data_IF_501919133023
#
_entry.id   IF_501919133023
#
_cell.length_a   1.000
_cell.length_b   1.000
_cell.length_c   1.000
_cell.angle_alpha   90.00
_cell.angle_beta   90.00
_cell.angle_gamma   90.00
#
_symmetry.space_group_name_H-M   'P 1'
#
loop_
_entity.id
_entity.type
_entity.pdbx_description
1 polymer ?
#
# COMPACT_ATOMS: atom_id res chain seq x y z
N UNK A 1 -4.75 8.46 -6.71
CA UNK A 1 -3.92 7.66 -7.67
C UNK A 1 -2.18 7.40 -6.24
N UNK A 2 -1.98 5.99 -5.79
CA UNK A 2 -0.73 6.19 -5.85
C UNK A 2 0.07 5.73 -6.20
N UNK A 3 1.22 6.28 -6.46
CA UNK A 3 2.20 5.99 -7.94
C UNK A 3 3.20 5.29 -7.15
N UNK A 4 4.09 4.48 -8.33
CA UNK A 4 5.23 3.69 -7.97
C UNK A 4 5.54 4.02 -7.20
N UNK A 5 6.07 3.31 -5.66
CA UNK A 5 6.97 3.73 -5.00
C UNK A 5 8.22 3.86 -5.74
N UNK A 6 9.08 5.50 -5.57
CA UNK A 6 10.21 5.83 -5.73
C UNK A 6 11.26 5.36 -4.54
N UNK A 7 12.45 5.64 -5.18
CA UNK A 7 13.65 5.18 -4.32
C UNK A 7 14.26 6.45 -4.85
N UNK A 8 15.44 6.65 -3.91
CA UNK A 8 16.20 8.12 -3.82
C UNK A 8 17.60 7.72 -5.16
N UNK A 9 17.79 6.08 -5.63
CA UNK A 9 18.72 5.91 -6.95
C UNK A 9 17.87 5.16 -7.78
N UNK A 10 17.86 4.85 -9.35
CA UNK A 10 17.26 3.88 -9.82
C UNK A 10 17.81 3.00 -9.48
N UNK A 11 16.56 1.58 -9.53
CA UNK A 11 16.13 0.55 -9.07
C UNK A 11 16.44 -0.55 -10.19
N UNK A 12 17.08 -1.06 -10.81
CA UNK A 12 16.91 -1.92 -12.19
C UNK A 12 15.61 -3.06 -11.71
N UNK A 13 15.12 -3.37 -10.77
CA UNK A 13 14.56 -4.48 -10.11
C UNK A 13 15.07 -6.04 -10.07
N UNK A 14 14.58 -6.90 -9.51
CA UNK A 14 15.31 -8.29 -9.57
C UNK A 14 15.46 -9.24 -10.48
N UNK A 15 15.87 -9.89 -10.33
CA UNK A 15 16.24 -11.33 -11.74
C UNK A 15 14.54 -11.69 -12.40
N UNK A 16 14.57 -11.57 -13.46
CA UNK A 16 13.04 -11.81 -14.04
C UNK A 16 13.21 -14.10 -14.09
N UNK A 17 12.03 -14.66 -13.91
CA UNK A 17 10.92 -14.06 -13.83
C UNK A 17 10.29 -13.50 -12.66
N UNK A 18 9.65 -12.06 -13.01
CA UNK A 18 9.15 -11.13 -11.95
C UNK A 18 8.26 -11.26 -10.87
N UNK A 19 7.08 -11.87 -11.47
CA UNK A 19 5.76 -12.49 -11.28
C UNK A 19 5.45 -13.77 -12.43
N UNK A 20 4.35 -14.69 -11.36
CA UNK A 20 3.57 -15.69 -11.69
C UNK A 20 2.39 -15.52 -11.33
N UNK A 21 1.67 -16.16 -12.06
CA UNK A 21 0.03 -16.50 -11.28
C UNK A 21 -0.24 -17.17 -10.25
N UNK A 22 -1.63 -17.10 -10.02
CA UNK A 22 -1.82 -18.28 -8.48
C UNK A 22 -3.28 -17.96 -8.73
N UNK A 23 -3.49 -19.37 -8.19
CA UNK A 23 -5.15 -19.42 -8.04
C UNK A 23 -5.35 -18.06 -7.28
N UNK A 24 -6.68 -17.72 -7.87
CA UNK A 24 -7.16 -16.24 -7.45
C UNK A 24 -6.06 -15.02 -7.40
N UNK A 25 -5.14 -14.58 -7.86
CA UNK A 25 -4.42 -13.95 -7.41
C UNK A 25 -2.91 -13.95 -8.39
N UNK A 26 -1.98 -13.43 -7.92
CA UNK A 26 -0.47 -13.45 -8.64
C UNK A 26 0.74 -13.68 -7.41
N UNK A 27 1.63 -13.99 -7.30
CA UNK A 27 3.30 -13.83 -6.69
C UNK A 27 4.09 -12.78 -7.44
N UNK A 28 4.19 -11.15 -6.95
CA UNK A 28 5.30 -10.49 -7.51
C UNK A 28 7.05 -10.75 -7.10
N UNK A 29 7.93 -10.08 -7.48
CA UNK A 29 9.03 -10.10 -7.33
C UNK A 29 9.65 -8.95 -8.31
N UNK A 30 9.36 -7.87 -7.93
CA UNK A 30 9.76 -7.07 -8.76
C UNK A 30 11.03 -5.89 -7.98
N UNK A 31 10.95 -6.33 -6.81
CA UNK A 31 12.51 -5.69 -6.27
C UNK A 31 12.24 -4.00 -6.67
N UNK A 32 11.43 -2.96 -6.81
CA UNK A 32 11.35 -1.97 -6.41
C UNK A 32 12.26 -1.33 -7.66
N UNK A 33 11.82 -1.99 -8.66
CA UNK A 33 12.52 -1.30 -10.03
C UNK A 33 11.80 0.13 -10.56
N UNK A 34 12.26 1.07 -10.54
CA UNK A 34 11.96 2.51 -10.93
C UNK A 34 13.00 3.22 -10.76
N UNK A 35 12.75 4.48 -11.56
CA UNK A 35 13.86 5.22 -12.23
C UNK A 35 14.14 6.09 -11.34
N UNK A 36 14.37 6.06 -10.38
CA UNK A 36 15.23 7.29 -8.95
C UNK A 36 14.37 8.14 -9.06
N UNK A 37 14.83 9.10 -7.56
CA UNK A 37 13.92 10.21 -7.62
C UNK A 37 14.31 11.58 -8.52
N UNK A 38 15.54 11.98 -9.40
CA UNK A 38 15.57 12.94 -9.94
C UNK A 38 15.01 12.70 -11.47
N UNK A 39 14.89 11.53 -11.73
CA UNK A 39 13.95 11.14 -13.04
C UNK A 39 12.36 11.42 -12.88
N UNK A 40 12.15 10.62 -11.72
CA UNK A 40 11.08 10.97 -11.47
C UNK A 40 10.31 12.59 -11.57
N UNK A 41 10.83 12.65 -10.82
CA UNK A 41 10.49 14.51 -10.23
C UNK A 41 10.71 15.58 -11.82
N UNK A 42 11.91 15.43 -12.43
CA UNK A 42 12.13 15.68 -13.83
C UNK A 42 10.84 15.52 -14.78
N UNK A 43 10.69 14.09 -15.02
CA UNK A 43 9.88 13.62 -15.91
C UNK A 43 8.51 13.15 -15.91
N UNK A 44 8.56 11.97 -14.68
CA UNK A 44 7.45 11.21 -14.83
C UNK A 44 6.16 11.55 -13.87
N UNK A 45 6.45 12.36 -13.07
CA UNK A 45 5.31 13.56 -12.12
C UNK A 45 4.58 14.66 -13.26
N UNK A 46 5.37 15.29 -13.77
CA UNK A 46 4.93 16.30 -14.49
C UNK A 46 4.15 15.75 -15.90
N UNK A 47 4.51 14.47 -16.25
CA UNK A 47 3.88 14.01 -17.76
C UNK A 47 2.50 13.54 -16.85
N UNK A 48 2.71 12.42 -15.70
CA UNK A 48 1.62 12.41 -14.92
C UNK A 48 0.22 13.58 -14.22
N UNK A 49 0.95 14.67 -13.76
CA UNK A 49 0.17 15.43 -13.50
C UNK A 49 -0.42 16.13 -14.87
N UNK A 50 0.08 16.29 -15.66
CA UNK A 50 -0.21 16.70 -17.40
C UNK A 50 -1.33 15.96 -18.09
N UNK A 51 -1.08 14.65 -17.82
CA UNK A 51 -2.17 13.68 -18.36
C UNK A 51 -3.55 13.83 -17.65
N UNK A 52 -3.43 13.89 -16.12
CA UNK A 52 -4.34 13.58 -14.77
C UNK A 52 -4.28 14.43 -14.07
N UNK A 53 -5.13 15.62 -14.39
CA UNK A 53 -4.98 17.12 -14.01
C UNK A 53 -6.03 17.24 -12.52
N UNK A 54 -7.03 16.27 -12.93
CA UNK A 54 -7.75 16.20 -11.15
C UNK A 54 -7.69 15.38 -10.50
N UNK A 55 -6.50 14.46 -10.83
CA UNK A 55 -6.22 12.85 -10.12
C UNK A 55 -5.08 13.63 -8.91
N UNK A 56 -5.79 13.75 -7.56
CA UNK A 56 -4.61 13.25 -6.52
C UNK A 56 -3.50 12.11 -5.94
N UNK A 57 -2.98 12.93 -6.10
CA UNK A 57 -1.57 12.40 -6.51
C UNK A 57 -0.60 11.90 -5.01
N UNK A 58 -0.31 10.61 -4.39
CA UNK A 58 0.12 10.28 -3.25
C UNK A 58 1.84 9.78 -3.60
N UNK A 59 3.10 9.88 -3.51
CA UNK A 59 3.97 9.34 -3.57
C UNK A 59 4.27 7.97 -2.69
N UNK A 60 4.02 6.76 -2.94
CA UNK A 60 4.49 5.90 -2.35
C UNK A 60 5.96 5.87 -2.11
N UNK A 61 6.90 5.99 -1.26
CA UNK A 61 8.08 6.01 -0.71
C UNK A 61 8.53 4.47 -0.42
N UNK A 62 9.65 4.56 -0.88
CA UNK A 62 11.07 3.26 -0.70
C UNK A 62 12.07 3.76 -0.37
N UNK A 63 12.33 3.59 0.66
CA UNK A 63 13.77 3.53 1.65
C UNK A 63 14.53 2.43 2.04
N UNK A 64 15.44 2.24 1.75
CA UNK A 64 16.23 1.63 2.68
C UNK A 64 16.78 1.47 4.05
N UNK A 65 16.89 3.11 4.19
CA UNK A 65 17.44 3.54 5.32
C UNK A 65 16.55 4.39 6.26
N UNK A 66 16.36 4.93 7.19
CA UNK A 66 15.53 6.32 7.55
C UNK A 66 16.42 7.96 6.65
N UNK A 67 17.81 7.87 6.38
CA UNK A 67 17.71 8.80 5.87
C UNK A 67 17.26 8.74 4.39
N UNK A 68 17.20 7.57 3.47
CA UNK A 68 16.90 7.87 2.08
C UNK A 68 14.98 8.32 2.36
N UNK A 69 14.28 7.74 3.58
CA UNK A 69 13.21 8.16 3.49
C UNK A 69 12.92 9.91 3.60
N UNK A 70 13.95 10.77 4.59
CA UNK A 70 14.09 11.82 5.25
C UNK A 70 14.32 13.07 3.43
N UNK A 71 15.19 12.27 3.01
CA UNK A 71 16.00 12.40 1.70
C UNK A 71 14.66 12.77 0.26
N UNK A 72 14.00 11.02 0.00
CA UNK A 72 12.69 11.33 -0.48
C UNK A 72 11.43 12.68 -0.09
N UNK A 73 11.15 12.62 1.05
CA UNK A 73 10.38 13.07 1.51
C UNK A 73 10.76 15.01 0.98
N UNK A 74 12.03 15.16 1.49
CA UNK A 74 12.23 16.48 1.11
C UNK A 74 12.01 17.09 -0.05
N UNK A 75 12.54 16.21 -0.93
CA UNK A 75 12.47 16.54 -2.16
C UNK A 75 11.22 16.73 -2.73
N UNK A 76 10.34 16.18 -2.53
CA UNK A 76 9.08 15.44 -3.01
C UNK A 76 7.64 16.50 -2.37
N UNK A 77 8.37 16.91 -1.20
CA UNK A 77 7.68 17.84 -0.23
C UNK A 77 7.24 19.87 -1.13
N UNK A 78 8.12 19.74 -1.70
CA UNK A 78 8.15 20.78 -2.61
C UNK A 78 7.35 21.12 -3.84
N UNK A 79 6.95 19.51 -4.54
CA UNK A 79 6.57 19.42 -6.04
C UNK A 79 5.00 19.77 -6.02
N UNK A 80 5.01 20.45 -5.11
CA UNK A 80 2.90 21.18 -5.44
C UNK A 80 1.76 20.32 -6.28
N UNK A 81 2.80 18.44 -6.41
CA UNK A 81 1.68 18.25 -7.49
C UNK A 81 1.62 16.72 -6.29
N UNK A 82 2.23 16.34 -5.32
CA UNK A 82 2.02 15.35 -4.36
C UNK A 82 0.90 15.92 -3.29
N UNK A 83 0.44 15.67 -2.52
CA UNK A 83 -0.35 15.63 -1.98
C UNK A 83 -0.58 14.65 -0.53
N UNK A 84 0.08 13.70 -0.50
CA UNK A 84 0.38 12.76 0.66
C UNK A 84 1.53 11.58 0.53
N UNK A 85 2.29 11.34 1.34
CA UNK A 85 3.41 10.13 1.38
C UNK A 85 2.92 8.98 1.88
N UNK A 86 2.82 7.89 0.78
CA UNK A 86 2.69 6.90 1.33
C UNK A 86 4.00 6.01 1.50
N UNK A 87 4.45 5.66 3.05
CA UNK A 87 5.41 5.22 3.56
C UNK A 87 5.16 3.55 2.95
N UNK A 88 6.32 2.86 2.06
CA UNK A 88 5.88 1.39 2.13
C UNK A 88 7.09 0.82 2.97
N UNK A 89 6.64 0.30 4.06
CA UNK A 89 7.59 -0.01 5.19
C UNK A 89 7.54 -1.44 5.15
N UNK A 90 7.02 -2.01 4.20
CA UNK A 90 6.64 -3.67 4.59
C UNK A 90 8.66 -4.49 3.88
N UNK A 91 9.29 -3.41 2.92
CA UNK A 91 10.17 -4.50 2.32
C UNK A 91 11.09 -4.96 3.23
N UNK A 92 11.47 -6.05 3.13
CA UNK A 92 12.69 -6.95 4.46
C UNK A 92 13.76 -6.07 4.54
N UNK A 93 14.48 -4.91 4.75
CA UNK A 93 15.34 -3.96 4.30
C UNK A 93 17.06 -5.12 5.00
N UNK A 94 16.59 -6.28 5.61
CA UNK A 94 17.55 -7.21 6.46
C UNK A 94 18.70 -7.47 5.33
N UNK A 95 18.47 -7.89 4.05
CA UNK A 95 19.51 -8.07 3.67
C UNK A 95 21.41 -7.26 2.91
N UNK A 96 21.06 -6.11 3.58
CA UNK A 96 21.78 -5.00 3.94
C UNK A 96 22.15 -4.69 5.23
N UNK A 97 21.39 -5.14 6.47
CA UNK A 97 22.06 -4.66 7.67
C UNK A 97 20.51 -3.47 8.17
N UNK A 98 19.77 -3.09 7.01
CA UNK A 98 18.80 -2.46 7.25
C UNK A 98 17.70 -3.06 8.37
N UNK A 99 17.39 -2.12 9.32
CA UNK A 99 16.02 -2.28 10.17
C UNK A 99 14.50 -2.90 9.52
N UNK A 100 13.69 -3.50 9.87
CA UNK A 100 12.43 -4.20 9.51
C UNK A 100 11.47 -2.95 10.39
N UNK A 101 11.76 -1.88 9.12
CA UNK A 101 10.75 -0.77 10.00
C UNK A 101 9.08 -1.38 10.43
N UNK A 102 8.71 -2.21 8.87
CA UNK A 102 7.09 -3.26 9.28
C UNK A 102 6.93 -4.05 10.44
N UNK A 103 8.19 -4.60 10.88
CA UNK A 103 7.91 -5.77 11.89
C UNK A 103 8.41 -5.08 13.25
N UNK A 104 8.93 -3.99 13.21
CA UNK A 104 9.73 -3.64 14.44
C UNK A 104 8.93 -2.02 14.74
N UNK A 105 8.25 -2.12 15.90
CA UNK A 105 7.24 -1.55 16.46
C UNK A 105 7.85 0.28 17.03
N UNK A 106 9.41 0.16 17.29
CA UNK A 106 9.85 1.39 18.01
C UNK A 106 10.89 2.09 16.58
N UNK A 107 11.05 1.36 15.33
CA UNK A 107 11.67 1.39 14.30
C UNK A 107 10.42 2.60 13.29
N UNK A 108 9.39 1.35 13.54
CA UNK A 108 8.27 2.19 12.67
C UNK A 108 7.74 3.50 13.70
N UNK A 109 7.83 3.75 14.46
CA UNK A 109 7.60 4.87 15.71
C UNK A 109 8.80 6.05 15.06
N UNK A 110 9.91 5.72 15.69
CA UNK A 110 10.87 6.45 14.50
C UNK A 110 11.09 7.22 13.55
N UNK A 111 10.80 6.35 12.17
CA UNK A 111 10.47 6.61 10.99
C UNK A 111 8.87 7.71 11.11
N UNK A 112 8.17 7.45 11.75
CA UNK A 112 6.90 8.12 11.60
C UNK A 112 7.55 9.66 11.99
N UNK A 113 7.87 9.57 13.42
CA UNK A 113 8.51 10.80 14.06
C UNK A 113 9.24 11.68 13.28
N UNK A 114 10.13 11.01 12.63
CA UNK A 114 11.50 12.02 11.87
C UNK A 114 10.55 11.99 10.25
N UNK A 115 9.95 11.76 9.60
CA UNK A 115 9.12 11.60 8.81
C UNK A 115 7.73 13.00 8.95
N UNK A 116 7.29 12.98 10.05
CA UNK A 116 6.35 13.97 10.60
C UNK A 116 7.22 16.01 10.41
N UNK A 117 8.22 15.48 11.43
CA UNK A 117 9.20 16.74 11.25
C UNK A 117 9.36 17.15 9.91
N UNK A 118 9.40 16.91 9.06
CA UNK A 118 9.60 17.37 8.00
C UNK A 118 9.42 17.52 6.56
N UNK A 119 7.91 16.19 6.57
CA UNK A 119 6.74 16.24 5.78
C UNK A 119 5.97 17.91 5.58
N UNK A 120 5.43 18.48 4.31
CA UNK A 120 4.71 19.19 3.95
C UNK A 120 3.30 18.52 3.87
N UNK A 121 3.33 17.25 3.67
CA UNK A 121 2.13 17.14 3.39
C UNK A 121 1.58 15.80 4.57
N UNK A 122 0.27 15.24 4.07
CA UNK A 122 0.13 14.02 4.92
C UNK A 122 0.86 12.75 4.97
N UNK A 123 1.45 12.06 5.99
CA UNK A 123 2.47 10.94 6.16
C UNK A 123 1.26 9.61 6.11
N UNK A 124 0.97 8.84 5.38
CA UNK A 124 0.54 7.25 5.38
C UNK A 124 1.52 6.57 5.63
N UNK A 125 1.27 4.91 6.61
CA UNK A 125 1.81 3.97 6.59
C UNK A 125 1.53 2.96 6.08
N UNK A 126 1.80 2.20 4.92
CA UNK A 126 1.52 1.06 4.33
C UNK A 126 2.25 -0.20 5.24
N UNK A 127 1.62 -1.23 6.30
CA UNK A 127 1.75 -1.84 7.34
C UNK A 127 1.95 -3.76 5.99
N UNK A 128 2.88 -4.22 6.82
CA UNK A 128 2.67 -5.29 6.55
C UNK A 128 1.94 -6.58 6.72
N UNK A 129 1.60 -7.34 6.29
CA UNK A 129 0.40 -8.54 7.20
C UNK A 129 1.41 -9.48 7.71
N UNK A 130 2.72 -9.43 7.19
CA UNK A 130 3.60 -10.22 7.71
C UNK A 130 4.09 -10.50 9.01
N UNK A 131 3.95 -9.27 10.05
CA UNK A 131 4.63 -9.27 11.27
C UNK A 131 3.44 -10.23 12.29
N UNK A 132 3.96 -10.45 13.31
CA UNK A 132 2.86 -10.68 14.07
C UNK A 132 1.66 -10.41 15.29
N UNK A 133 2.59 -8.50 15.23
CA UNK A 133 1.22 -7.57 15.35
C UNK A 133 1.03 -6.39 14.83
N UNK A 134 0.33 -6.74 13.65
CA UNK A 134 0.08 -5.31 12.71
C UNK A 134 -0.76 -4.72 13.58
N UNK A 135 -1.19 -4.28 14.34
CA UNK A 135 -2.18 -3.74 15.05
C UNK A 135 -1.41 -3.25 15.86
N UNK A 136 -0.25 -3.62 16.60
CA UNK A 136 0.76 -2.86 17.51
C UNK A 136 1.83 -2.11 16.74
N UNK A 137 2.03 -2.29 15.66
CA UNK A 137 2.30 -0.78 14.22
C UNK A 137 1.94 0.02 13.99
N UNK A 138 0.37 -0.41 13.16
CA UNK A 138 -0.16 0.50 13.22
C UNK A 138 -0.67 1.62 14.50
N UNK A 139 -0.48 1.04 15.69
CA UNK A 139 -0.56 2.25 17.10
C UNK A 139 0.31 2.60 17.17
N UNK A 140 1.35 2.42 17.33
CA UNK A 140 3.11 3.23 17.32
C UNK A 140 3.21 4.07 15.77
N UNK A 141 2.62 3.63 15.09
CA UNK A 141 2.60 4.65 14.00
C UNK A 141 1.25 5.68 13.85
N UNK A 142 0.43 5.50 14.36
CA UNK A 142 -0.97 6.40 15.01
C UNK A 142 0.06 7.31 15.91
N UNK A 143 0.38 6.57 16.93
CA UNK A 143 1.01 7.63 18.47
C UNK A 143 2.24 8.80 18.01
N UNK A 144 2.84 8.47 16.81
CA UNK A 144 3.90 8.66 16.13
C UNK A 144 3.75 10.50 15.28
N UNK A 145 1.97 10.07 14.71
CA UNK A 145 1.45 10.95 14.10
C UNK A 145 1.11 10.78 12.66
N UNK A 146 0.71 9.47 12.70
CA UNK A 146 0.99 9.12 11.14
C UNK A 146 -0.57 9.50 11.04
N UNK A 147 -0.95 10.60 9.54
CA UNK A 147 -2.22 10.77 9.42
C UNK A 147 -3.32 9.54 8.82
N UNK A 148 -2.49 8.37 8.27
CA UNK A 148 -3.60 7.10 8.25
C UNK A 148 -2.53 6.29 7.73
N UNK A 149 -3.28 4.87 7.74
CA UNK A 149 -2.62 3.68 7.90
C UNK A 149 -3.40 3.12 6.73
N UNK A 150 -2.34 2.42 5.81
CA UNK A 150 -3.09 1.01 4.45
C UNK A 150 -2.56 -0.06 4.86
N UNK A 151 -3.77 -0.64 5.19
CA UNK A 151 -3.79 -2.47 5.31
C UNK A 151 -4.18 -3.25 4.29
N UNK A 152 -3.59 -3.62 3.91
CA UNK A 152 -1.87 -3.64 4.17
C UNK A 152 -1.11 -4.30 2.54
N UNK A 153 -0.05 -4.53 2.63
CA UNK A 153 1.04 -5.19 1.47
C UNK A 153 0.50 -6.61 1.08
N UNK A 154 1.64 -6.90 0.11
CA UNK A 154 1.44 -8.81 0.13
C UNK A 154 1.97 -9.52 0.89
N UNK A 155 1.60 -10.76 0.90
CA UNK A 155 1.79 -11.70 1.50
C UNK A 155 3.23 -12.53 0.74
N UNK A 156 4.11 -12.90 1.57
CA UNK A 156 5.44 -13.92 1.18
C UNK A 156 4.63 -14.81 0.42
N UNK A 157 4.80 -15.47 -0.46
CA UNK A 157 4.68 -16.49 -0.98
C UNK A 157 5.63 -17.11 -2.12
N UNK A 158 5.85 -18.14 -2.30
CA UNK A 158 5.96 -18.82 -3.52
C UNK A 158 5.56 -19.96 -4.81
N UNK A 159 6.04 -20.32 -5.85
CA UNK A 159 5.52 -21.25 -6.59
C UNK A 159 6.94 -22.28 -7.00
N UNK A 160 6.67 -23.36 -7.09
CA UNK A 160 7.42 -24.39 -7.81
C UNK A 160 7.07 -24.71 -8.81
N UNK A 161 8.20 -24.30 -10.32
CA UNK A 161 7.93 -25.53 -11.48
C UNK A 161 8.30 -27.24 -11.07
N UNK A 162 6.87 -28.01 -11.41
CA UNK A 162 7.39 -29.36 -10.95
C UNK A 162 8.24 -29.69 -12.10
N UNK A 163 7.78 -29.31 -13.69
CA UNK A 163 8.75 -30.15 -14.27
C UNK A 163 10.27 -29.74 -14.11
N UNK A 164 10.45 -28.31 -14.16
CA UNK A 164 12.17 -28.06 -13.70
C UNK A 164 12.62 -28.14 -12.81
N UNK A 165 12.00 -28.36 -11.61
CA UNK A 165 12.06 -28.80 -10.71
C UNK A 165 12.68 -27.21 -9.56
N UNK A 166 12.17 -26.38 -9.82
CA UNK A 166 13.22 -25.19 -9.25
C UNK A 166 11.85 -23.66 -8.87
N UNK A 167 12.11 -23.15 -8.42
CA UNK A 167 11.30 -21.53 -7.94
C UNK A 167 10.70 -21.25 -9.38
N UNK A 168 9.68 -20.99 -9.99
CA UNK A 168 9.09 -20.10 -11.13
C UNK A 168 9.65 -18.77 -10.78
N UNK A 169 9.89 -17.87 -9.84
CA UNK A 169 10.51 -16.75 -10.15
C UNK A 169 12.27 -16.18 -10.05
N UNK A 170 12.58 -16.24 -10.00
CA UNK A 170 14.20 -15.18 -10.18
C UNK A 170 14.92 -15.11 -9.31
N UNK A 171 13.71 -14.70 -7.97
CA UNK A 171 14.12 -14.17 -6.48
C UNK A 171 13.63 -15.61 -6.27
N UNK A 172 13.21 -16.42 -6.18
CA UNK A 172 12.97 -17.99 -5.36
C UNK A 172 11.46 -17.82 -4.80
N UNK A 173 11.37 -16.29 -3.93
CA UNK A 173 10.21 -15.66 -3.20
C UNK A 173 9.59 -14.24 -3.73
N UNK A 174 8.45 -14.35 -3.44
CA UNK A 174 7.62 -12.60 -4.14
C UNK A 174 6.82 -12.82 -2.86
N UNK A 175 5.93 -11.62 -3.09
CA UNK A 175 4.31 -11.22 -2.61
C UNK A 175 3.42 -11.95 -3.75
N UNK A 176 2.19 -12.21 -2.37
CA UNK A 176 1.27 -12.67 -3.44
C UNK A 176 -0.12 -11.40 -3.16
N UNK A 177 -0.52 -11.45 -4.21
CA UNK A 177 -1.20 -10.32 -4.56
C UNK A 177 -2.81 -11.38 -5.00
N UNK A 178 -3.88 -10.34 -4.88
CA UNK A 178 -5.27 -10.49 -5.61
C UNK A 178 -6.06 -11.21 -4.37
N UNK A 179 -7.11 -11.52 -5.09
CA UNK A 179 -8.50 -11.82 -4.09
C UNK A 179 -7.76 -13.10 -2.93
N UNK A 180 -6.95 -14.07 -3.30
CA UNK A 180 -6.55 -15.34 -2.45
C UNK A 180 -5.47 -13.88 -1.08
N UNK A 181 -5.54 -12.72 -1.08
CA UNK A 181 -5.49 -12.49 0.33
C UNK A 181 -6.10 -11.46 1.18
N UNK A 182 -7.16 -11.74 0.34
CA UNK A 182 -8.16 -10.76 0.47
C UNK A 182 -8.85 -10.63 1.94
N UNK A 183 -9.12 -12.52 2.71
CA UNK A 183 -10.00 -12.48 4.11
C UNK A 183 -8.68 -12.16 4.88
N UNK A 184 -7.61 -12.64 4.74
CA UNK A 184 -6.38 -12.21 6.03
C UNK A 184 -6.19 -10.26 6.21
N UNK A 185 -6.34 -10.05 4.55
CA UNK A 185 -6.01 -8.40 4.84
C UNK A 185 -7.00 -8.04 5.12
N UNK A 186 -8.34 -7.97 5.19
CA UNK A 186 -9.88 -7.33 5.61
C UNK A 186 -9.78 -7.68 6.92
N UNK A 187 -9.15 -8.88 7.59
CA UNK A 187 -9.62 -9.08 8.80
C UNK A 187 -8.41 -8.14 9.91
N UNK A 188 -7.13 -7.81 9.16
CA UNK A 188 -5.97 -6.94 9.69
C UNK A 188 -6.82 -5.86 9.70
N UNK A 189 -7.19 -5.19 8.81
CA UNK A 189 -7.78 -3.92 8.56
C UNK A 189 -9.00 -4.30 9.95
N UNK A 190 -9.94 -4.61 9.81
CA UNK A 190 -10.86 -4.92 11.05
C UNK A 190 -10.59 -4.73 12.44
N UNK A 191 -9.16 -5.41 12.72
CA UNK A 191 -8.58 -5.68 13.51
C UNK A 191 -7.78 -3.87 14.18
N UNK A 192 -6.92 -3.29 13.16
CA UNK A 192 -6.44 -1.75 13.35
C UNK A 192 -7.68 -1.12 13.67
N UNK A 193 -8.77 -0.99 13.10
CA UNK A 193 -10.12 -0.04 12.99
C UNK A 193 -10.51 -0.35 14.73
N UNK A 194 -10.82 -1.48 15.03
CA UNK A 194 -11.43 -1.91 16.82
C UNK A 194 -10.06 -1.15 17.42
N UNK A 195 -9.04 -1.34 17.50
CA UNK A 195 -7.86 -0.48 18.53
C UNK A 195 -8.23 0.98 18.27
N UNK A 196 -7.89 1.13 16.64
CA UNK A 196 -7.82 2.85 16.35
C UNK A 196 -8.96 3.58 15.73
N UNK A 197 -10.23 3.63 16.25
CA UNK A 197 -10.79 3.75 15.58
C UNK A 197 -11.63 4.95 14.76
N UNK A 198 -10.82 6.54 15.43
CA UNK A 198 -10.56 7.69 14.82
C UNK A 198 -9.41 7.99 13.73
N UNK A 199 -8.56 6.51 13.82
CA UNK A 199 -7.85 6.92 12.96
C UNK A 199 -7.93 6.20 11.22
N UNK A 200 -8.23 7.19 10.19
CA UNK A 200 -8.33 6.63 8.72
C UNK A 200 -7.83 6.25 8.66
N UNK A 201 -8.17 4.88 7.66
CA UNK A 201 -7.96 3.40 7.48
C UNK A 201 -7.76 3.15 6.17
N UNK A 202 -6.93 3.04 5.30
CA UNK A 202 -7.25 3.01 3.72
C UNK A 202 -7.22 1.12 3.04
N UNK A 203 -8.04 0.33 3.19
CA UNK A 203 -8.29 -0.98 3.01
C UNK A 203 -7.45 -1.38 1.86
N UNK A 204 -6.81 -2.39 1.71
CA UNK A 204 -5.40 -2.54 0.26
C UNK A 204 -5.42 -4.20 0.31
N UNK A 205 -5.69 -5.29 -0.51
CA UNK A 205 -5.85 -6.28 -0.75
C UNK A 205 -6.62 -7.14 -1.32
N UNK A 206 -6.90 -7.39 -2.16
CA UNK A 206 -7.30 -8.52 -2.99
C UNK A 206 -8.90 -8.12 -3.38
N UNK A 207 -9.16 -6.74 -3.43
CA UNK A 207 -10.51 -5.88 -4.23
C UNK A 207 -10.32 -6.36 -5.44
N UNK A 208 -11.55 -7.14 -5.76
CA UNK A 208 -11.42 -7.13 -7.10
C UNK A 208 -12.85 -7.29 -8.07
N UNK A 209 -13.78 -6.37 -6.89
CA UNK A 209 -15.17 -6.02 -6.91
C UNK A 209 -15.91 -5.30 -5.98
N UNK A 210 -16.75 -4.68 -6.29
CA UNK A 210 -17.31 -3.64 -5.38
C UNK A 210 -17.56 -4.18 -4.13
N UNK A 211 -18.53 -5.70 -3.90
CA UNK A 211 -18.51 -6.23 -2.58
C UNK A 211 -17.57 -6.26 -1.38
N UNK A 212 -16.15 -6.49 -2.37
CA UNK A 212 -14.97 -6.35 -0.91
C UNK A 212 -14.87 -4.77 -0.97
N UNK A 213 -14.89 -3.69 -1.79
CA UNK A 213 -14.27 -2.57 -1.43
C UNK A 213 -15.44 -2.29 -0.37
N UNK A 214 -17.14 -2.36 0.25
CA UNK A 214 -18.10 -2.45 0.65
C UNK A 214 -17.30 -3.20 2.31
N UNK A 215 -16.99 -4.25 1.81
CA UNK A 215 -16.76 -4.95 3.38
C UNK A 215 -16.00 -3.99 3.59
N UNK A 216 -14.57 -3.75 3.05
CA UNK A 216 -13.67 -2.83 3.80
C UNK A 216 -13.90 -1.96 4.75
N UNK A 217 -15.15 -0.84 3.99
CA UNK A 217 -15.66 0.33 4.76
C UNK A 217 -16.56 -0.05 5.56
N UNK A 218 -16.92 -1.62 5.66
CA UNK A 218 -17.66 -1.65 6.86
C UNK A 218 -16.75 -2.40 8.01
N UNK A 219 -15.71 -2.87 7.76
CA UNK A 219 -14.58 -3.24 8.79
C UNK A 219 -13.81 -2.00 9.17
N UNK A 220 -14.29 -0.94 8.75
CA UNK A 220 -13.81 0.55 9.51
C UNK A 220 -13.10 1.27 8.56
N UNK A 221 -12.48 1.21 7.29
CA UNK A 221 -11.61 1.92 6.34
C UNK A 221 -12.44 2.92 5.97
N UNK A 222 -11.63 4.27 5.50
CA UNK A 222 -12.11 5.05 5.00
C UNK A 222 -12.43 5.31 3.45
N UNK A 223 -11.14 4.81 2.92
CA UNK A 223 -10.67 4.60 1.47
C UNK A 223 -10.57 2.69 1.58
N UNK A 224 -10.89 2.56 -0.23
CA UNK A 224 -9.67 0.84 -1.24
C UNK A 224 -8.74 1.32 -1.93
N UNK A 225 -7.81 0.33 -1.68
CA UNK A 225 -6.78 0.80 -2.99
C UNK A 225 -7.06 -0.82 -3.59
N UNK A 226 -7.00 -0.24 -5.18
CA UNK A 226 -7.29 -1.71 -6.09
C UNK A 226 -6.01 -2.24 -6.67
N UNK A 227 -5.06 -2.90 -6.95
CA UNK A 227 -3.78 -3.17 -7.25
C UNK A 227 -3.79 -4.45 -8.66
N UNK A 228 -3.77 -5.67 -7.93
CA UNK A 228 -3.93 -6.60 -8.58
C UNK A 228 -5.05 -6.78 -9.82
N UNK A 229 -6.46 -6.01 -9.44
CA UNK A 229 -7.24 -6.76 -10.60
C UNK A 229 -7.16 -5.71 -11.79
N UNK A 230 -6.71 -4.59 -11.51
CA UNK A 230 -6.61 -3.53 -12.49
C UNK A 230 -5.20 -4.19 -14.34
N UNK A 231 -4.58 -5.13 -13.49
CA UNK A 231 -3.50 -5.79 -14.08
C UNK A 231 -4.37 -6.48 -15.57
N UNK A 232 -5.88 -7.32 -15.52
CA UNK A 232 -7.08 -8.13 -15.47
C UNK A 232 -7.88 -7.06 -16.47
N UNK A 233 -8.51 -6.57 -15.40
CA UNK A 233 -9.31 -5.52 -15.85
C UNK A 233 -9.58 -4.17 -15.68
N UNK A 234 -9.38 -3.09 -16.51
CA UNK A 234 -8.64 -2.01 -16.31
C UNK A 234 -9.53 -1.32 -15.38
N UNK A 235 -11.44 -1.32 -15.88
CA UNK A 235 -12.53 -0.55 -16.09
C UNK A 235 -12.50 -1.36 -14.27
N UNK A 236 -12.11 -2.13 -13.28
CA UNK A 236 -12.60 -2.49 -12.26
C UNK A 236 -12.46 -1.39 -11.18
N UNK A 237 -12.04 -0.44 -11.26
CA UNK A 237 -12.22 0.98 -10.83
C UNK A 237 -13.43 1.92 -10.75
N UNK A 238 -13.97 2.01 -12.11
CA UNK A 238 -14.84 2.55 -12.41
C UNK A 238 -16.54 1.75 -12.31
N UNK A 239 -16.30 0.08 -12.23
CA UNK A 239 -17.20 -0.96 -11.81
C UNK A 239 -17.16 -0.94 -9.93
N UNK A 240 -16.09 -0.64 -9.32
CA UNK A 240 -16.03 -0.57 -8.12
C UNK A 240 -16.80 0.49 -7.76
N UNK A 241 -16.63 1.51 -8.12
CA UNK A 241 -17.51 2.98 -7.77
C UNK A 241 -19.05 3.12 -8.46
N UNK A 242 -19.29 2.30 -9.16
CA UNK A 242 -20.71 2.56 -9.49
C UNK A 242 -21.39 1.71 -8.62
N UNK A 243 -20.66 0.12 -8.37
CA UNK A 243 -21.60 -0.44 -7.46
C UNK A 243 -21.29 0.28 -5.85
N UNK A 244 -20.25 0.96 -5.38
CA UNK A 244 -20.50 1.47 -4.27
C UNK A 244 -21.81 2.61 -3.96
N UNK A 245 -21.88 3.36 -4.97
CA UNK A 245 -22.87 4.38 -5.39
C UNK A 245 -24.28 3.68 -5.24
N UNK A 246 -24.63 2.72 -6.15
CA UNK A 246 -25.34 1.71 -6.46
C UNK A 246 -25.93 1.15 -4.85
N UNK A 247 -25.04 0.38 -4.38
CA UNK A 247 -25.39 -0.02 -2.95
C UNK A 247 -25.59 1.06 -1.68
N UNK A 248 -25.22 2.34 -1.97
CA UNK A 248 -25.32 3.23 -0.58
C UNK A 248 -27.55 3.93 -1.40
N UNK A 249 -27.38 3.95 -2.82
CA UNK A 249 -28.88 4.08 -2.63
C UNK A 249 -29.57 3.44 -2.25
N UNK A 250 -29.26 1.56 -2.44
CA UNK A 250 -30.17 0.77 -2.42
C UNK A 250 -30.42 0.50 -0.67
N UNK A 251 -29.27 0.68 -0.28
CA UNK A 251 -29.34 0.62 1.21
C UNK A 251 -30.10 1.92 2.23
N UNK A 252 -30.12 3.19 1.63
CA UNK A 252 -30.52 4.33 1.94
C UNK A 252 -29.52 5.17 2.60
N UNK A 253 -28.03 4.72 2.41
CA UNK A 253 -27.41 6.04 2.82
C UNK A 253 -26.44 7.04 1.90
N UNK A 254 -26.11 8.08 3.02
CA UNK A 254 -25.78 9.14 2.14
C UNK A 254 -24.53 9.60 1.59
N UNK A 255 -23.62 8.50 2.74
CA UNK A 255 -22.30 9.04 2.51
C UNK A 255 -21.63 7.82 3.14
N UNK A 256 -20.58 7.30 2.84
CA UNK A 256 -19.97 6.51 2.95
C UNK A 256 -19.97 6.30 4.51
N UNK A 257 -19.77 7.26 5.35
CA UNK A 257 -19.34 7.72 6.70
C UNK A 257 -20.61 6.98 7.54
N UNK A 258 -21.75 7.06 7.06
CA UNK A 258 -22.86 6.15 7.48
C UNK A 258 -22.69 5.01 7.57
N UNK A 259 -22.54 4.13 6.44
CA UNK A 259 -21.81 2.68 7.12
C UNK A 259 -20.53 1.99 7.36
N UNK A 260 -19.57 3.36 7.39
CA UNK A 260 -18.03 2.98 7.49
C UNK A 260 -18.17 2.37 9.12
N UNK A 261 -17.75 1.38 9.46
CA UNK A 261 -17.21 0.68 11.24
C UNK A 261 -18.86 -0.51 11.24
N UNK A 262 -19.48 -0.39 10.58
CA UNK A 262 -20.89 -0.52 11.11
C UNK A 262 -20.45 -2.34 11.61
N UNK A 263 -20.17 -2.95 10.67
CA UNK A 263 -19.48 -4.51 11.25
C UNK A 263 -18.48 -4.55 12.00
N UNK A 264 -17.78 -3.38 12.78
CA UNK A 264 -16.44 -3.33 13.81
C UNK A 264 -17.26 -2.99 14.94
N UNK A 265 -18.55 -2.25 14.98
CA UNK A 265 -19.12 -1.97 16.55
C UNK A 265 -19.09 -2.81 17.78
#
# INVERSE_FOLDING_TARGET
>A
VILKSVSKNPRPGNVPPRCCETDSGMINSIGLANVGLDKFIAEKLPAFAASNPDAVCIASLAGETLDEFLYLAEKLSGSGTIKAFELNISCPNVAKGGMHFGADCNASRQLVEEMKKISSVPVWVKVTPSTTDPVGVATVCAEAGADAVVATNTIPAMKIDITRCRPVLGNTFGGLSGPAIFPASLRIAYMIHRALPELPLVGCGGVDCGEKAVQYILAGCSAVEIGTATFRRPDTLAEVKQFLSDYMEKMGFNSIEEFRGLAAR
#
